data_IF_904654646542
#
_entry.id   IF_904654646542
#
_cell.length_a   1.000
_cell.length_b   1.000
_cell.length_c   1.000
_cell.angle_alpha   90.00
_cell.angle_beta   90.00
_cell.angle_gamma   90.00
#
_symmetry.space_group_name_H-M   'P 1'
#
loop_
_entity.id
_entity.type
_entity.pdbx_description
1 polymer ?
#
# COMPACT_ATOMS: atom_id res chain seq x y z
N UNK A 1 -18.41 -23.61 63.95
CA UNK A 1 -16.92 -23.05 62.84
C UNK A 1 -17.76 -22.07 62.31
N UNK A 2 -16.24 -21.29 62.99
CA UNK A 2 -16.40 -19.77 62.15
C UNK A 2 -14.89 -19.62 61.17
N UNK A 3 -15.16 -19.00 60.37
CA UNK A 3 -13.67 -19.06 59.12
C UNK A 3 -13.71 -17.69 59.11
N UNK A 4 -12.68 -17.22 59.30
CA UNK A 4 -12.68 -15.91 59.69
C UNK A 4 -12.13 -15.19 58.08
N UNK A 5 -12.95 -14.06 57.89
CA UNK A 5 -12.78 -12.87 56.45
C UNK A 5 -11.12 -12.53 57.12
N UNK A 6 -9.89 -12.82 56.12
CA UNK A 6 -9.02 -11.75 56.04
C UNK A 6 -8.82 -11.05 55.04
N UNK A 7 -8.94 -9.82 55.01
CA UNK A 7 -8.48 -8.80 54.03
C UNK A 7 -7.67 -7.66 54.38
N UNK A 8 -6.21 -7.75 53.64
CA UNK A 8 -5.30 -6.47 53.93
C UNK A 8 -4.84 -6.39 52.59
N UNK A 9 -4.97 -5.12 51.54
CA UNK A 9 -4.73 -4.04 51.95
C UNK A 9 -3.50 -3.96 51.04
N UNK A 10 -3.56 -3.34 49.63
CA UNK A 10 -3.13 -2.11 49.09
C UNK A 10 -1.35 -1.61 49.79
N UNK A 11 -0.70 -1.48 48.90
CA UNK A 11 -0.61 -0.46 48.05
C UNK A 11 1.24 0.04 47.26
N UNK A 12 1.39 0.44 46.08
CA UNK A 12 1.40 1.85 45.72
C UNK A 12 1.48 1.85 44.18
N UNK A 13 0.59 3.03 43.60
CA UNK A 13 1.53 3.20 42.45
C UNK A 13 2.24 4.30 42.31
N UNK A 14 3.23 4.95 41.87
CA UNK A 14 4.29 5.76 41.57
C UNK A 14 4.42 6.47 40.23
N UNK A 15 3.92 7.87 40.71
CA UNK A 15 3.80 8.71 39.49
C UNK A 15 4.78 9.22 39.14
N UNK A 16 5.13 9.88 37.95
CA UNK A 16 5.98 10.31 36.93
C UNK A 16 5.34 10.86 35.34
N UNK A 17 4.20 10.77 35.26
CA UNK A 17 4.82 12.81 34.90
C UNK A 17 4.52 12.97 33.73
N UNK A 18 4.09 14.10 32.92
CA UNK A 18 3.43 14.23 31.65
C UNK A 18 4.42 14.83 30.64
N UNK A 19 4.68 14.45 29.27
CA UNK A 19 4.92 15.34 28.07
C UNK A 19 3.93 15.29 26.90
N UNK A 20 2.85 15.71 26.68
CA UNK A 20 2.37 15.85 25.43
C UNK A 20 3.35 16.07 24.24
N UNK A 21 3.64 15.16 23.42
CA UNK A 21 3.76 16.00 22.22
C UNK A 21 2.61 16.23 21.85
N UNK A 22 2.79 17.28 21.49
CA UNK A 22 1.90 18.10 20.35
C UNK A 22 2.43 18.38 19.25
N UNK A 23 2.14 18.06 18.22
CA UNK A 23 2.72 18.18 16.75
C UNK A 23 2.04 19.36 17.15
N UNK A 24 2.77 20.86 16.26
CA UNK A 24 2.07 22.30 15.80
C UNK A 24 2.51 22.11 14.68
N UNK A 25 0.82 22.30 14.58
CA UNK A 25 1.10 22.62 12.72
C UNK A 25 1.27 24.21 12.66
N UNK A 26 2.59 24.15 12.44
CA UNK A 26 2.87 25.64 12.49
C UNK A 26 2.83 26.28 11.03
N UNK A 27 1.96 26.89 10.05
CA UNK A 27 2.03 27.64 9.06
C UNK A 27 3.22 28.73 9.12
N UNK A 28 4.57 28.36 8.60
CA UNK A 28 5.50 29.38 8.38
C UNK A 28 5.62 29.36 6.99
N UNK A 29 5.42 30.86 6.32
CA UNK A 29 5.53 31.33 5.34
C UNK A 29 6.83 31.86 5.49
N UNK A 30 7.55 31.44 4.56
CA UNK A 30 9.24 31.94 4.34
C UNK A 30 9.03 32.29 2.72
N UNK A 31 9.10 33.31 2.44
CA UNK A 31 9.39 34.22 0.94
C UNK A 31 10.71 33.53 0.54
N UNK A 32 10.92 33.27 -0.98
CA UNK A 32 12.61 32.73 -1.27
C UNK A 32 13.00 33.91 -1.22
N UNK A 33 14.48 34.02 -1.14
CA UNK A 33 15.07 35.20 -0.84
C UNK A 33 16.43 34.51 -2.11
N UNK A 34 16.59 34.74 -3.45
CA UNK A 34 17.93 34.77 -4.35
C UNK A 34 19.06 34.63 -4.00
N UNK A 35 19.73 33.60 -3.61
CA UNK A 35 20.97 33.70 -5.00
C UNK A 35 21.50 32.00 -5.02
N UNK A 36 22.00 31.63 -6.21
CA UNK A 36 23.08 31.06 -6.84
C UNK A 36 23.69 29.38 -5.98
N UNK A 37 23.13 28.36 -6.78
CA UNK A 37 23.72 27.34 -6.57
C UNK A 37 22.58 26.18 -8.09
N UNK A 38 23.24 26.45 -9.46
CA UNK A 38 22.84 26.04 -10.23
C UNK A 38 23.82 24.59 -10.07
N UNK A 39 22.90 23.16 -9.16
CA UNK A 39 23.58 22.10 -9.85
C UNK A 39 22.45 21.62 -10.76
N UNK A 40 22.62 21.53 -11.91
CA UNK A 40 22.28 21.33 -13.93
C UNK A 40 22.19 19.78 -13.14
N UNK A 41 20.57 19.46 -12.79
CA UNK A 41 20.13 18.15 -13.30
C UNK A 41 19.76 17.89 -14.62
N UNK A 42 20.54 17.13 -15.10
CA UNK A 42 20.36 16.67 -16.48
C UNK A 42 19.60 15.62 -16.69
N UNK A 43 17.93 15.98 -17.25
CA UNK A 43 16.88 15.46 -17.64
C UNK A 43 17.06 14.85 -19.18
N UNK A 44 17.99 14.04 -19.15
CA UNK A 44 17.77 12.93 -20.34
C UNK A 44 18.24 11.44 -19.60
N UNK A 45 16.92 10.84 -19.70
CA UNK A 45 17.45 9.44 -20.28
C UNK A 45 16.49 8.56 -20.97
N UNK A 46 16.34 9.79 -22.15
CA UNK A 46 15.31 9.20 -23.47
C UNK A 46 16.12 7.88 -23.67
N UNK A 47 15.73 7.07 -23.32
CA UNK A 47 16.07 5.74 -23.64
C UNK A 47 14.95 4.95 -25.08
N UNK A 48 15.73 5.94 -26.28
CA UNK A 48 15.23 5.45 -27.69
C UNK A 48 15.07 4.10 -27.82
N UNK A 49 14.39 2.81 -28.08
CA UNK A 49 14.61 2.06 -28.41
C UNK A 49 14.18 2.33 -30.02
N UNK A 50 15.13 1.94 -30.66
CA UNK A 50 14.54 1.86 -32.08
C UNK A 50 14.30 0.60 -32.38
N UNK A 51 12.99 0.20 -32.70
CA UNK A 51 12.19 -0.73 -33.15
C UNK A 51 12.54 -1.31 -34.75
N UNK A 52 12.80 -2.07 -34.76
CA UNK A 52 13.27 -2.73 -36.08
C UNK A 52 12.02 -3.58 -36.59
N UNK A 53 11.59 -2.72 -38.00
CA UNK A 53 10.31 -3.62 -38.61
C UNK A 53 10.99 -4.74 -39.41
N UNK A 54 11.01 -6.00 -38.85
CA UNK A 54 11.02 -7.09 -39.81
C UNK A 54 9.65 -8.01 -39.82
N UNK A 55 9.21 -7.48 -41.01
CA UNK A 55 7.79 -8.42 -41.25
C UNK A 55 8.35 -9.87 -41.66
N UNK A 56 6.99 -10.55 -41.49
CA UNK A 56 7.26 -12.23 -41.55
C UNK A 56 5.37 -12.06 -41.84
N UNK A 57 4.82 -12.09 -42.86
CA UNK A 57 3.49 -12.76 -43.60
C UNK A 57 3.30 -14.22 -43.30
N UNK A 58 2.81 -14.83 -42.45
CA UNK A 58 2.42 -15.96 -42.89
C UNK A 58 1.25 -16.18 -42.05
N UNK A 59 0.05 -17.14 -42.83
CA UNK A 59 -1.52 -17.19 -42.41
C UNK A 59 -1.34 -18.64 -42.02
N UNK A 60 -2.34 -18.81 -40.78
CA UNK A 60 -2.80 -20.49 -40.33
C UNK A 60 -3.83 -20.05 -39.67
N UNK A 61 -5.18 -20.16 -40.60
CA UNK A 61 -6.59 -20.29 -40.44
C UNK A 61 -6.90 -21.19 -40.00
N UNK A 62 -8.29 -21.43 -38.88
CA UNK A 62 -8.61 -22.07 -37.96
C UNK A 62 -8.15 -22.84 -36.47
N UNK A 63 -9.02 -22.33 -35.50
CA UNK A 63 -10.29 -23.20 -35.58
C UNK A 63 -11.70 -22.43 -34.68
N UNK A 64 -12.87 -22.27 -34.56
CA UNK A 64 -13.60 -21.61 -33.76
C UNK A 64 -13.75 -22.89 -32.07
N UNK A 65 -13.28 -21.72 -31.31
CA UNK A 65 -13.91 -22.48 -30.25
C UNK A 65 -14.80 -20.98 -29.74
N UNK A 66 -16.06 -21.06 -29.62
CA UNK A 66 -17.05 -20.34 -29.52
C UNK A 66 -17.03 -20.05 -28.24
N UNK A 67 -15.97 -19.81 -27.02
CA UNK A 67 -16.13 -20.13 -25.34
C UNK A 67 -16.68 -18.74 -25.45
N UNK A 68 -18.20 -18.64 -25.31
CA UNK A 68 -19.30 -18.20 -24.49
C UNK A 68 -18.44 -17.25 -23.45
N UNK A 69 -18.06 -15.80 -24.13
CA UNK A 69 -18.06 -14.62 -23.28
C UNK A 69 -19.00 -14.55 -22.83
N UNK A 70 -18.65 -14.38 -21.52
CA UNK A 70 -19.09 -13.94 -19.97
C UNK A 70 -19.27 -12.39 -20.53
N UNK A 71 -21.14 -12.02 -20.05
CA UNK A 71 -21.79 -10.60 -20.70
C UNK A 71 -20.59 -9.57 -19.77
N UNK A 72 -20.15 -8.88 -20.77
CA UNK A 72 -19.21 -7.61 -19.96
C UNK A 72 -19.98 -7.04 -18.78
N UNK A 73 -19.76 -7.92 -17.71
CA UNK A 73 -20.46 -6.48 -16.39
C UNK A 73 -19.81 -5.76 -15.81
N UNK A 74 -20.92 -4.38 -16.26
CA UNK A 74 -21.39 -3.16 -16.45
C UNK A 74 -20.52 -2.58 -15.50
N UNK A 75 -19.36 -2.36 -15.30
CA UNK A 75 -18.43 -2.21 -14.00
C UNK A 75 -18.97 -0.67 -13.53
N UNK A 76 -19.18 -0.50 -12.11
CA UNK A 76 -19.74 0.56 -11.27
C UNK A 76 -19.24 0.64 -10.02
N UNK A 77 -19.02 1.88 -9.39
CA UNK A 77 -18.49 2.08 -8.40
C UNK A 77 -18.79 1.73 -7.29
N UNK A 78 -18.67 0.64 -6.36
CA UNK A 78 -19.46 0.36 -5.04
C UNK A 78 -19.81 1.24 -4.27
N UNK A 79 -19.48 2.65 -4.30
CA UNK A 79 -19.63 3.62 -2.99
C UNK A 79 -20.19 4.41 -3.73
N UNK A 80 -20.18 4.91 -5.38
CA UNK A 80 -20.60 5.98 -5.60
C UNK A 80 -21.68 6.41 -6.67
N UNK A 81 -21.77 4.34 -7.23
CA UNK A 81 -22.53 3.85 -8.32
C UNK A 81 -22.05 4.43 -9.83
N UNK A 82 -21.04 5.12 -9.98
CA UNK A 82 -20.91 5.78 -11.49
C UNK A 82 -20.27 5.02 -11.72
N UNK A 83 -20.99 5.14 -13.31
CA UNK A 83 -20.27 3.91 -14.22
C UNK A 83 -19.01 4.31 -14.75
N UNK A 84 -17.72 3.00 -14.16
CA UNK A 84 -16.59 2.93 -14.30
C UNK A 84 -16.58 2.34 -16.01
N UNK A 85 -16.16 3.22 -17.25
CA UNK A 85 -16.09 2.67 -18.27
C UNK A 85 -14.72 1.95 -18.05
N UNK A 86 -13.60 1.86 -19.43
CA UNK A 86 -12.46 1.52 -18.76
C UNK A 86 -12.11 1.39 -17.68
N UNK A 87 -11.69 2.50 -17.12
CA UNK A 87 -10.89 3.68 -16.36
C UNK A 87 -11.41 2.75 -15.24
N UNK A 88 -11.82 1.94 -14.29
CA UNK A 88 -12.27 0.88 -13.65
C UNK A 88 -11.21 0.97 -12.29
N UNK A 89 -10.69 1.03 -11.03
CA UNK A 89 -9.66 0.55 -10.53
C UNK A 89 -10.05 -0.53 -9.23
N UNK A 90 -10.05 -1.76 -9.74
CA UNK A 90 -10.07 -3.00 -8.72
C UNK A 90 -9.64 -2.68 -7.51
N UNK A 91 -10.22 -2.75 -6.11
CA UNK A 91 -9.71 -2.35 -4.83
C UNK A 91 -9.36 -4.40 -4.45
N UNK A 92 -8.45 -4.41 -3.38
CA UNK A 92 -8.02 -5.78 -3.01
C UNK A 92 -9.37 -6.29 -1.98
N UNK A 93 -10.51 -5.61 -1.83
CA UNK A 93 -11.43 -6.28 -1.26
C UNK A 93 -12.07 -6.71 -2.47
N UNK A 94 -11.77 -6.59 -3.83
CA UNK A 94 -12.55 -7.49 -4.87
C UNK A 94 -13.85 -5.92 -5.42
N UNK A 95 -13.76 -5.13 -5.03
CA UNK A 95 -14.97 -3.99 -5.51
C UNK A 95 -13.86 -3.12 -6.75
N UNK A 96 -15.30 -2.49 -7.39
CA UNK A 96 -14.79 -1.78 -8.50
C UNK A 96 -14.56 -0.49 -7.84
N UNK A 97 -13.91 0.61 -8.13
CA UNK A 97 -14.07 1.91 -7.75
C UNK A 97 -13.59 3.12 -8.56
N UNK A 98 -14.45 4.35 -8.87
CA UNK A 98 -13.78 5.65 -9.50
C UNK A 98 -12.26 6.03 -9.03
N UNK A 99 -11.30 6.84 -9.61
CA UNK A 99 -10.51 7.55 -8.85
C UNK A 99 -10.45 8.42 -7.61
N UNK A 100 -11.80 8.74 -7.23
CA UNK A 100 -11.88 9.27 -6.18
C UNK A 100 -12.30 8.58 -4.93
N UNK A 101 -12.81 6.98 -5.04
CA UNK A 101 -13.42 6.33 -4.04
C UNK A 101 -12.08 5.15 -3.64
N UNK A 102 -10.77 5.17 -5.02
CA UNK A 102 -9.47 4.38 -5.06
C UNK A 102 -9.07 3.74 -3.62
N UNK A 103 -9.26 4.88 -2.84
CA UNK A 103 -8.34 4.66 -1.75
C UNK A 103 -9.24 4.20 -0.77
N UNK A 104 -8.45 3.59 0.38
CA UNK A 104 -8.85 2.81 0.99
C UNK A 104 -9.47 3.35 2.03
N UNK A 105 -9.32 4.63 2.58
CA UNK A 105 -9.58 5.27 3.72
C UNK A 105 -11.08 5.95 2.82
N UNK A 106 -11.56 5.36 2.08
CA UNK A 106 -12.72 6.26 1.32
C UNK A 106 -14.03 5.15 0.86
N UNK A 107 -13.38 3.92 0.93
CA UNK A 107 -14.17 2.80 1.13
C UNK A 107 -14.98 1.93 1.89
N UNK A 108 -14.08 2.11 3.47
CA UNK A 108 -14.51 1.31 4.44
C UNK A 108 -13.88 -0.42 3.72
N UNK A 109 -12.22 -0.50 3.14
CA UNK A 109 -11.71 -1.40 3.09
C UNK A 109 -12.01 -3.06 3.89
N UNK A 110 -12.52 -3.93 3.51
CA UNK A 110 -12.64 -5.29 4.03
C UNK A 110 -11.48 -5.55 4.32
N UNK A 111 -9.75 -5.62 3.16
CA UNK A 111 -9.10 -5.99 3.52
C UNK A 111 -8.31 -5.88 4.86
N UNK A 112 -7.34 -6.55 5.58
CA UNK A 112 -6.33 -6.86 6.25
C UNK A 112 -5.27 -6.38 5.82
N UNK A 113 -4.88 -5.33 5.26
CA UNK A 113 -3.27 -4.54 5.07
C UNK A 113 -2.24 -5.09 5.67
N UNK A 114 -2.29 -5.19 6.71
CA UNK A 114 -1.40 -5.39 7.84
C UNK A 114 -0.66 -6.95 7.68
N UNK A 115 -2.01 -7.76 7.83
CA UNK A 115 -1.59 -9.27 7.93
C UNK A 115 -0.61 -9.52 6.63
N UNK A 116 -1.34 -9.33 5.51
CA UNK A 116 -0.75 -9.62 4.33
C UNK A 116 0.77 -8.63 4.20
N UNK A 117 0.80 -7.99 4.25
CA UNK A 117 2.07 -6.61 4.68
C UNK A 117 3.10 -7.82 5.57
N UNK A 118 2.93 -8.04 6.31
CA UNK A 118 3.67 -8.98 7.73
C UNK A 118 4.13 -10.63 7.09
N UNK A 119 3.15 -11.11 6.32
CA UNK A 119 3.26 -12.23 5.58
C UNK A 119 4.41 -12.58 4.29
N UNK A 120 3.94 -11.41 3.45
CA UNK A 120 4.89 -10.93 2.74
C UNK A 120 6.44 -10.79 3.32
N UNK A 121 6.68 -10.01 4.17
CA UNK A 121 7.76 -9.89 4.76
C UNK A 121 8.28 -10.53 5.84
N UNK A 122 7.34 -12.07 6.30
CA UNK A 122 8.02 -13.17 6.89
C UNK A 122 8.20 -14.26 5.71
N UNK A 123 7.85 -14.35 4.63
CA UNK A 123 8.32 -14.61 3.35
C UNK A 123 10.07 -14.43 2.81
N UNK A 124 9.96 -13.00 2.74
CA UNK A 124 10.74 -12.22 2.24
C UNK A 124 12.26 -12.03 2.76
N UNK A 125 12.21 -12.49 4.41
CA UNK A 125 13.28 -12.56 5.17
C UNK A 125 13.93 -13.82 5.87
N UNK A 126 14.72 -14.48 5.18
CA UNK A 126 14.76 -15.50 4.95
C UNK A 126 15.98 -15.71 6.73
N UNK A 127 15.57 -16.16 7.91
CA UNK A 127 16.41 -16.12 9.18
C UNK A 127 17.95 -15.99 8.66
N UNK A 128 18.92 -15.51 9.01
CA UNK A 128 19.95 -15.58 8.83
C UNK A 128 20.75 -16.13 10.40
N UNK A 129 20.88 -17.63 10.08
CA UNK A 129 21.27 -18.31 11.29
C UNK A 129 22.82 -18.40 10.77
N UNK A 130 23.67 -17.04 12.02
CA UNK A 130 25.15 -17.20 11.90
C UNK A 130 25.46 -17.94 13.09
N UNK A 131 26.98 -18.81 12.60
CA UNK A 131 27.48 -19.84 13.30
C UNK A 131 27.76 -19.10 13.86
N UNK A 132 28.32 -19.50 15.11
CA UNK A 132 29.28 -18.66 16.48
C UNK A 132 30.54 -18.73 16.55
N UNK A 133 31.07 -17.60 15.60
CA UNK A 133 32.20 -17.04 15.24
C UNK A 133 33.72 -17.80 16.28
N UNK A 134 34.28 -18.90 16.06
CA UNK A 134 35.33 -18.27 17.29
C UNK A 134 36.38 -17.44 17.53
N UNK A 135 36.76 -16.79 18.90
CA UNK A 135 37.49 -16.31 19.06
C UNK A 135 38.87 -16.29 18.75
N UNK A 136 39.63 -15.72 17.81
CA UNK A 136 40.94 -15.95 17.46
C UNK A 136 41.65 -15.79 18.78
#
# INVERSE_FOLDING_TARGET
MCECTGSTTTKQVKQGEARQTFYPFGKTSVAPSSSDAQLQYTHTHTFIVTYEASGSEESVNAALETEEKPKAKKSRCFTCRKKLGLTGFQCRCGNAFCSMHRYSDTHNCTFDYRANAAEKLREENPIVVAEKIQKI
#
